data_IF_583212908114
#
_entry.id   IF_583212908114
#
_cell.length_a   1.000
_cell.length_b   1.000
_cell.length_c   1.000
_cell.angle_alpha   90.00
_cell.angle_beta   90.00
_cell.angle_gamma   90.00
#
_symmetry.space_group_name_H-M   'P 1'
#
loop_
_entity.id
_entity.type
_entity.pdbx_description
1 polymer ?
#
# COMPACT_ATOMS: atom_id res chain seq x y z
N UNK A 1 24.20 4.92 12.65
CA UNK A 1 22.68 5.34 12.58
C UNK A 1 22.30 5.29 14.16
N UNK A 2 22.61 4.17 15.10
CA UNK A 2 22.10 4.35 16.72
C UNK A 2 23.27 5.09 17.11
N UNK A 3 25.06 5.91 16.54
CA UNK A 3 25.47 6.90 17.36
C UNK A 3 24.76 8.00 17.07
N UNK A 4 24.21 8.60 15.78
CA UNK A 4 23.44 9.13 15.50
C UNK A 4 22.23 9.67 16.31
N UNK A 5 21.77 8.67 17.01
CA UNK A 5 20.42 8.75 18.08
C UNK A 5 21.07 9.19 19.28
N UNK A 6 22.36 8.48 19.57
CA UNK A 6 23.12 8.61 21.06
C UNK A 6 23.66 10.47 21.07
N UNK A 7 24.28 11.27 19.95
CA UNK A 7 24.42 11.99 19.81
C UNK A 7 23.25 13.36 19.64
N UNK A 8 22.62 12.68 19.43
CA UNK A 8 20.77 13.70 19.72
C UNK A 8 20.60 14.45 18.26
N UNK A 9 21.13 13.75 17.27
CA UNK A 9 21.43 14.22 15.83
C UNK A 9 19.77 13.72 14.99
N UNK A 10 19.90 12.58 15.39
CA UNK A 10 18.43 11.50 14.87
C UNK A 10 17.62 11.34 16.44
N UNK A 11 16.28 11.54 16.63
CA UNK A 11 15.33 10.79 17.17
C UNK A 11 14.94 9.47 16.85
N UNK A 12 14.64 8.90 16.25
CA UNK A 12 13.93 7.40 15.75
C UNK A 12 14.47 7.28 14.25
N UNK A 13 14.79 5.49 13.99
CA UNK A 13 15.02 5.34 13.16
C UNK A 13 13.63 4.07 12.42
N UNK A 14 14.77 4.31 11.08
CA UNK A 14 13.06 3.15 10.28
C UNK A 14 13.72 2.67 8.84
N UNK A 15 13.10 1.65 8.68
CA UNK A 15 13.56 0.86 7.59
C UNK A 15 12.60 1.00 6.10
N UNK A 16 13.14 0.70 5.09
CA UNK A 16 12.30 0.95 4.05
C UNK A 16 12.83 -0.32 3.27
N UNK A 17 11.69 -1.24 2.46
CA UNK A 17 11.45 -2.40 1.71
C UNK A 17 12.42 -4.05 2.62
N UNK A 18 12.63 -3.86 3.91
CA UNK A 18 14.00 -4.86 4.52
C UNK A 18 13.27 -6.36 4.45
N UNK A 19 14.00 -7.17 4.36
CA UNK A 19 13.00 -8.48 4.68
C UNK A 19 12.91 -8.97 6.31
N UNK A 20 12.07 -9.79 6.92
CA UNK A 20 12.05 -9.86 8.16
C UNK A 20 13.31 -10.33 9.10
N UNK A 21 14.49 -11.00 8.28
CA UNK A 21 15.71 -11.41 8.83
C UNK A 21 16.83 -9.91 9.24
N UNK A 22 16.04 -9.03 8.22
CA UNK A 22 17.27 -7.53 8.12
C UNK A 22 16.66 -6.76 9.47
N UNK A 23 15.41 -6.69 9.39
CA UNK A 23 14.28 -5.98 10.56
C UNK A 23 15.13 -6.68 11.41
N UNK A 24 15.06 -8.41 11.72
CA UNK A 24 15.21 -8.01 12.99
C UNK A 24 16.81 -7.94 13.87
N UNK A 25 17.88 -8.29 12.58
CA UNK A 25 19.03 -7.92 13.01
C UNK A 25 19.14 -6.58 13.49
N UNK A 26 18.68 -5.77 12.26
CA UNK A 26 18.47 -4.25 12.79
C UNK A 26 18.13 -3.72 14.36
N UNK A 27 16.87 -4.31 14.43
CA UNK A 27 16.36 -4.09 15.77
C UNK A 27 17.06 -4.32 16.71
N UNK A 28 18.00 -5.84 16.73
CA UNK A 28 18.75 -6.05 17.89
C UNK A 28 19.99 -4.95 17.95
N UNK A 29 20.39 -4.02 17.36
CA UNK A 29 21.75 -3.57 17.51
C UNK A 29 21.21 -2.31 18.21
N UNK A 30 19.95 -1.47 17.45
CA UNK A 30 19.19 -0.22 18.08
C UNK A 30 17.42 -0.34 17.83
N UNK A 31 16.78 -0.07 18.76
CA UNK A 31 15.46 -0.10 18.58
C UNK A 31 14.91 0.83 16.80
N UNK A 32 14.36 0.16 16.08
CA UNK A 32 13.56 0.35 14.87
C UNK A 32 12.09 0.70 15.23
N UNK A 33 11.58 1.99 14.81
CA UNK A 33 10.74 2.63 15.08
C UNK A 33 9.47 2.33 13.86
N UNK A 34 9.88 2.67 12.92
CA UNK A 34 9.03 2.49 11.74
C UNK A 34 9.90 1.31 10.33
N UNK A 35 8.85 0.44 10.19
CA UNK A 35 9.26 0.25 8.56
C UNK A 35 8.64 0.94 7.54
N UNK A 36 8.98 1.51 6.34
CA UNK A 36 8.27 1.66 5.60
C UNK A 36 8.00 0.31 3.92
N UNK A 37 7.00 -0.17 3.31
CA UNK A 37 6.94 -1.04 2.72
C UNK A 37 5.58 -0.60 1.87
N UNK A 38 6.09 -1.10 0.62
CA UNK A 38 4.68 -1.07 -0.43
C UNK A 38 3.66 -2.14 0.51
N UNK A 39 2.13 -1.40 0.40
CA UNK A 39 0.93 -2.46 0.83
C UNK A 39 -0.16 -1.69 0.33
N UNK A 40 -0.77 -2.50 -0.27
CA UNK A 40 -2.10 -2.23 -0.69
C UNK A 40 -3.46 -3.49 -1.36
N UNK A 41 -4.45 -3.15 -1.60
CA UNK A 41 -5.07 -4.28 -2.03
C UNK A 41 -5.10 -5.43 -3.54
N UNK A 42 -3.72 -4.56 -4.14
CA UNK A 42 -2.99 -4.83 -4.96
C UNK A 42 -1.60 -5.60 -4.63
N UNK A 43 -0.93 -5.37 -3.57
CA UNK A 43 0.63 -5.86 -3.29
C UNK A 43 0.67 -5.81 -1.57
N UNK A 44 0.42 -7.28 -1.22
CA UNK A 44 0.21 -8.22 -0.11
C UNK A 44 0.81 -8.94 0.77
N UNK A 45 2.27 -8.85 0.10
CA UNK A 45 3.23 -9.54 0.32
C UNK A 45 4.09 -9.48 1.56
N UNK A 46 3.71 -8.33 2.51
CA UNK A 46 4.16 -8.05 3.80
C UNK A 46 3.32 -8.53 4.77
N UNK A 47 1.82 -9.34 4.52
CA UNK A 47 1.10 -9.92 5.56
C UNK A 47 1.49 -10.86 5.91
N UNK A 48 1.97 -11.82 5.21
CA UNK A 48 2.97 -13.46 5.73
C UNK A 48 3.94 -12.88 7.23
N UNK A 49 4.65 -12.04 7.13
CA UNK A 49 5.57 -11.99 7.69
C UNK A 49 6.05 -10.26 8.37
N UNK A 50 5.98 -9.57 7.91
CA UNK A 50 6.60 -8.46 7.87
C UNK A 50 5.55 -7.58 8.94
N UNK A 51 4.03 -7.70 8.43
CA UNK A 51 2.73 -7.08 9.70
C UNK A 51 2.76 -7.94 10.88
N UNK A 52 2.99 -9.32 10.92
CA UNK A 52 3.02 -9.79 12.19
C UNK A 52 4.07 -9.56 12.45
N UNK A 53 5.50 -9.36 12.45
CA UNK A 53 7.01 -9.05 13.10
C UNK A 53 7.19 -7.19 13.50
N UNK A 54 6.35 -6.71 12.51
CA UNK A 54 6.60 -5.78 13.35
C UNK A 54 5.04 -4.99 14.57
N UNK A 55 3.54 -6.02 14.29
CA UNK A 55 3.45 -5.57 15.17
C UNK A 55 3.74 -6.52 16.83
N UNK A 56 4.65 -7.71 16.77
CA UNK A 56 4.98 -8.18 17.63
C UNK A 56 6.17 -7.25 18.66
N UNK A 57 6.63 -6.62 17.87
CA UNK A 57 7.63 -5.82 18.21
C UNK A 57 7.55 -4.22 18.55
N UNK A 58 6.10 -3.86 18.16
CA UNK A 58 5.74 -2.56 18.62
C UNK A 58 6.17 -1.56 17.93
N UNK A 59 6.27 -2.00 16.63
CA UNK A 59 7.05 -1.25 15.25
C UNK A 59 5.85 -0.45 14.23
N UNK A 60 6.07 0.58 14.06
CA UNK A 60 4.96 1.10 13.03
C UNK A 60 5.35 1.23 12.16
N UNK A 61 3.84 0.33 11.19
CA UNK A 61 4.07 -0.03 9.51
C UNK A 61 3.49 1.14 8.57
N UNK A 62 4.22 1.53 8.01
CA UNK A 62 4.02 2.61 7.03
C UNK A 62 3.62 2.26 5.23
N UNK A 63 2.73 1.97 5.10
CA UNK A 63 2.50 1.82 3.95
C UNK A 63 2.53 3.08 2.89
N UNK A 64 3.35 2.99 1.98
CA UNK A 64 3.45 3.74 0.45
C UNK A 64 2.51 2.65 -0.61
N UNK A 65 1.94 4.03 -1.81
CA UNK A 65 1.12 3.47 -2.75
C UNK A 65 -0.08 2.65 -1.94
N UNK A 66 -0.76 2.97 -0.88
CA UNK A 66 -2.27 2.56 -0.86
C UNK A 66 -3.33 2.03 -1.72
N UNK A 67 -2.92 3.13 -2.86
CA UNK A 67 -3.84 3.15 -3.87
C UNK A 67 -3.35 2.64 -5.27
N UNK A 68 -2.59 1.36 -4.76
CA UNK A 68 -1.83 1.01 -5.80
C UNK A 68 -1.37 1.93 -7.27
N UNK A 69 -0.74 2.67 -6.84
CA UNK A 69 -0.33 3.71 -7.64
C UNK A 69 -1.53 4.77 -8.49
N UNK A 70 -2.71 4.54 -7.77
CA UNK A 70 -3.77 5.16 -8.37
C UNK A 70 -4.82 4.16 -9.23
N UNK A 71 -4.41 2.57 -9.52
CA UNK A 71 -5.45 1.74 -10.20
C UNK A 71 -6.75 1.78 -8.97
N UNK A 72 -6.57 1.93 -7.88
CA UNK A 72 -8.01 1.47 -6.72
C UNK A 72 -8.42 2.76 -6.68
N UNK A 73 -8.09 4.12 -6.99
CA UNK A 73 -9.06 5.49 -6.92
C UNK A 73 -9.99 5.25 -8.20
N UNK A 74 -9.98 4.36 -8.72
CA UNK A 74 -10.97 4.18 -10.13
C UNK A 74 -10.89 5.70 -10.74
N UNK A 75 -9.97 6.74 -10.83
CA UNK A 75 -10.12 7.83 -10.98
C UNK A 75 -8.50 8.18 -12.36
N UNK A 76 -8.12 6.60 -12.31
CA UNK A 76 -6.66 6.63 -13.15
C UNK A 76 -6.92 6.02 -14.72
N UNK A 77 -7.02 6.90 -15.94
CA UNK A 77 -7.40 6.87 -17.42
C UNK A 77 -5.90 7.07 -18.27
N UNK A 78 -5.30 5.25 -18.21
CA UNK A 78 -3.62 4.86 -18.27
C UNK A 78 -3.41 5.86 -19.84
N UNK A 79 -4.37 6.08 -20.47
CA UNK A 79 -4.29 6.64 -21.88
C UNK A 79 -3.78 8.31 -21.37
N UNK A 80 -4.27 8.73 -20.72
CA UNK A 80 -3.57 10.20 -20.47
C UNK A 80 -2.23 10.24 -19.60
N UNK A 81 -2.16 9.27 -19.14
CA UNK A 81 -0.66 8.90 -18.30
C UNK A 81 0.21 10.32 -19.29
N UNK A 82 1.47 10.91 -18.90
CA UNK A 82 2.33 11.96 -19.87
C UNK A 82 3.75 10.65 -20.02
N UNK A 83 4.22 11.03 -21.26
CA UNK A 83 4.97 10.32 -21.72
C UNK A 83 6.42 10.41 -20.94
N UNK A 84 6.68 9.06 -20.39
CA UNK A 84 7.93 9.08 -19.51
C UNK A 84 7.13 8.76 -18.07
N UNK A 85 5.87 8.81 -17.67
CA UNK A 85 4.98 7.80 -16.94
C UNK A 85 5.97 6.68 -16.36
N UNK A 86 6.49 6.47 -15.38
CA UNK A 86 6.89 5.45 -14.92
C UNK A 86 6.05 4.34 -14.68
N UNK A 87 4.42 4.48 -14.77
CA UNK A 87 3.71 3.62 -14.83
C UNK A 87 2.85 2.72 -15.84
N UNK A 88 3.30 3.64 -17.03
CA UNK A 88 3.17 2.68 -18.20
C UNK A 88 4.66 1.56 -18.78
N UNK A 89 5.61 1.85 -17.89
CA UNK A 89 6.61 0.01 -18.10
C UNK A 89 6.07 -0.78 -17.11
N UNK A 90 5.07 -0.40 -16.34
CA UNK A 90 4.32 -1.51 -14.80
C UNK A 90 3.96 -2.36 -15.58
N UNK A 91 3.95 -3.88 -15.21
CA UNK A 91 3.05 -5.07 -16.00
C UNK A 91 1.67 -4.73 -15.65
N UNK A 92 1.10 -3.96 -14.38
CA UNK A 92 -0.11 -3.76 -13.71
C UNK A 92 -1.14 -2.86 -14.56
N UNK A 93 -0.35 -1.98 -15.45
CA UNK A 93 -0.39 -0.98 -16.13
C UNK A 93 -0.94 -1.14 -17.67
N UNK A 94 -0.53 -2.65 -18.01
CA UNK A 94 -0.17 -2.80 -19.33
C UNK A 94 -1.34 -4.26 -19.69
N UNK A 95 -1.56 -4.46 -20.99
CA UNK A 95 -2.00 -5.39 -21.80
C UNK A 95 -3.00 -6.26 -20.79
N UNK A 96 -3.81 -7.51 -20.39
CA UNK A 96 -4.45 -8.71 -20.17
C UNK A 96 -4.42 -7.79 -18.50
N UNK A 97 -3.59 -7.62 -17.79
CA UNK A 97 -3.38 -7.68 -16.26
C UNK A 97 -3.97 -5.83 -15.85
N UNK A 98 -3.92 -4.69 -16.83
CA UNK A 98 -4.61 -3.70 -17.17
C UNK A 98 -6.07 -3.37 -17.04
N UNK A 99 -6.47 -4.71 -17.96
CA UNK A 99 -7.82 -5.36 -18.72
C UNK A 99 -8.57 -5.62 -17.25
N UNK A 100 -7.89 -6.81 -16.50
CA UNK A 100 -7.87 -7.41 -15.31
C UNK A 100 -8.14 -5.81 -14.24
N UNK A 101 -7.26 -5.62 -14.11
CA UNK A 101 -7.35 -4.57 -12.55
C UNK A 101 -8.25 -3.31 -13.31
N UNK A 102 -8.75 -3.12 -14.21
CA UNK A 102 -9.93 -2.25 -14.52
C UNK A 102 -10.81 -2.95 -13.90
N UNK A 103 -11.47 -3.62 -14.29
CA UNK A 103 -12.57 -4.87 -14.12
C UNK A 103 -12.60 -4.68 -12.24
N UNK A 104 -11.53 -5.01 -11.53
CA UNK A 104 -11.36 -5.43 -10.37
C UNK A 104 -11.52 -3.95 -9.81
N UNK A 105 -11.46 -2.81 -10.27
CA UNK A 105 -11.09 -1.29 -9.68
C UNK A 105 -12.84 -0.78 -9.79
N UNK A 106 -13.55 -1.04 -11.17
CA UNK A 106 -15.05 -0.80 -11.40
C UNK A 106 -16.00 -1.46 -10.28
N UNK A 107 -15.75 -3.11 -10.06
CA UNK A 107 -16.18 -3.38 -8.89
C UNK A 107 -15.84 -3.06 -7.53
N UNK A 108 -14.74 -2.71 -7.67
CA UNK A 108 -14.36 -2.07 -6.11
C UNK A 108 -14.85 -0.82 -5.77
N UNK A 109 -15.23 -0.12 -6.94
CA UNK A 109 -15.80 1.38 -6.71
C UNK A 109 -17.14 1.14 -6.34
N UNK A 110 -17.96 0.20 -7.35
CA UNK A 110 -19.11 -0.04 -7.16
C UNK A 110 -19.35 -0.60 -5.47
N UNK A 111 -18.60 -1.11 -5.09
CA UNK A 111 -18.64 -1.42 -3.02
C UNK A 111 -18.41 -0.42 -2.43
N UNK A 112 -17.93 0.65 -2.77
CA UNK A 112 -17.54 1.74 -2.67
C UNK A 112 -18.77 2.83 -2.74
N UNK A 113 -19.32 3.27 -3.77
CA UNK A 113 -20.51 3.70 -3.29
C UNK A 113 -22.19 2.94 -2.26
N UNK A 114 -21.56 2.04 -2.54
CA UNK A 114 -22.84 1.33 -1.28
C UNK A 114 -22.26 1.21 -0.39
N UNK A 115 -20.85 1.80 0.22
CA UNK A 115 -20.44 2.38 2.03
C UNK A 115 -20.12 3.72 1.78
N UNK A 116 -21.05 4.17 0.43
CA UNK A 116 -20.78 6.00 1.01
C UNK A 116 -20.12 6.62 0.87
N UNK A 117 -18.81 5.94 0.75
CA UNK A 117 -17.11 6.48 -0.19
C UNK A 117 -16.75 6.66 -1.23
N UNK A 118 -15.67 6.83 -1.19
CA UNK A 118 -15.24 7.11 -2.36
C UNK A 118 -14.22 5.67 -2.45
N UNK A 119 -13.99 5.27 -3.70
CA UNK A 119 -12.77 4.16 -3.70
C UNK A 119 -11.41 4.58 -3.32
N UNK A 120 -10.99 5.71 -3.34
CA UNK A 120 -9.42 6.23 -2.64
C UNK A 120 -9.51 6.12 -1.25
N UNK A 121 -11.25 6.46 -0.57
CA UNK A 121 -10.92 6.56 0.82
C UNK A 121 -11.62 4.70 1.85
N UNK A 122 -12.03 3.83 0.62
CA UNK A 122 -12.17 2.55 0.65
C UNK A 122 -10.90 1.77 0.88
N UNK A 123 -10.01 2.56 0.29
CA UNK A 123 -8.50 1.35 -0.24
C UNK A 123 -7.86 1.76 0.63
N UNK A 124 -7.43 2.96 1.34
CA UNK A 124 -6.93 3.32 2.15
C UNK A 124 -7.72 2.68 3.35
N UNK A 125 -9.05 3.18 4.01
CA UNK A 125 -9.74 2.55 5.07
C UNK A 125 -9.25 0.67 5.29
N UNK A 126 -9.17 0.12 3.97
CA UNK A 126 -8.97 -0.91 3.98
C UNK A 126 -7.60 -1.65 4.08
N UNK A 127 -6.47 -0.81 4.03
CA UNK A 127 -5.09 -0.72 4.71
C UNK A 127 -5.14 -0.41 5.80
N UNK A 128 -6.13 0.65 6.56
CA UNK A 128 -5.71 1.09 8.00
C UNK A 128 -6.26 -0.23 8.89
N UNK A 129 -7.63 -1.11 8.40
CA UNK A 129 -8.09 -2.01 8.81
C UNK A 129 -7.17 -3.21 9.21
N UNK A 130 -5.90 -3.54 8.73
CA UNK A 130 -5.40 -4.44 8.59
C UNK A 130 -4.44 -4.57 9.78
N UNK A 131 -4.05 -3.30 10.36
CA UNK A 131 -3.48 -3.40 11.85
C UNK A 131 -3.67 -1.46 12.36
N UNK A 132 -3.47 -2.06 13.76
CA UNK A 132 -3.24 -0.38 15.19
C UNK A 132 -2.09 0.35 14.76
N UNK A 133 -1.23 -0.59 14.18
CA UNK A 133 0.00 0.13 14.08
C UNK A 133 0.44 0.88 12.55
N UNK A 134 -0.73 0.76 11.59
CA UNK A 134 -0.49 0.82 10.33
C UNK A 134 -0.85 2.55 10.14
N UNK A 135 -0.10 2.83 9.36
CA UNK A 135 -0.27 4.23 9.21
C UNK A 135 0.26 4.69 7.45
N UNK A 136 -1.29 4.80 6.83
CA UNK A 136 -0.54 4.75 5.09
C UNK A 136 -0.66 6.40 4.59
N UNK A 137 0.48 6.18 3.72
CA UNK A 137 1.28 7.24 3.68
C UNK A 137 0.40 7.65 1.79
N UNK A 138 -0.79 7.93 1.36
CA UNK A 138 -1.16 8.32 0.39
C UNK A 138 -0.72 9.39 -0.35
N UNK A 139 0.10 9.17 -1.29
CA UNK A 139 0.46 10.51 -2.54
C UNK A 139 -0.37 11.13 -2.94
N UNK A 140 -0.63 12.51 -3.27
CA UNK A 140 -1.22 13.42 -4.05
C UNK A 140 -0.27 14.67 -4.05
N UNK A 141 -0.87 15.70 -5.22
CA UNK A 141 -0.64 16.52 -5.90
C UNK A 141 -1.91 17.94 -5.34
N UNK A 142 -3.04 17.33 -5.24
CA UNK A 142 -4.03 18.36 -5.19
C UNK A 142 -4.86 18.29 -3.79
N UNK A 143 -5.40 19.52 -3.53
CA UNK A 143 -5.88 19.66 -2.02
C UNK A 143 -7.03 18.40 -2.20
N UNK A 144 -8.03 18.50 -3.06
CA UNK A 144 -9.00 17.72 -3.34
C UNK A 144 -8.79 16.38 -3.27
N UNK A 145 -7.46 15.74 -3.32
CA UNK A 145 -7.57 14.64 -2.89
C UNK A 145 -7.34 14.06 -1.87
N UNK A 146 -6.12 15.51 -1.27
CA UNK A 146 -5.44 15.09 0.34
C UNK A 146 -6.95 15.27 0.91
N UNK A 147 -7.77 16.07 0.84
CA UNK A 147 -9.01 16.04 2.07
C UNK A 147 -9.58 14.90 1.56
N UNK A 148 -9.99 14.02 0.12
CA UNK A 148 -10.48 13.12 0.20
C UNK A 148 -9.80 11.46 0.84
N UNK A 149 -8.53 11.87 0.62
CA UNK A 149 -7.77 10.75 1.71
C UNK A 149 -7.83 10.70 2.98
N UNK A 150 -7.80 11.88 3.50
CA UNK A 150 -7.65 12.13 5.13
C UNK A 150 -9.12 11.51 5.35
N UNK A 151 -10.37 11.91 4.23
CA UNK A 151 -11.56 11.27 4.92
C UNK A 151 -11.62 9.49 4.85
N UNK A 152 -10.55 8.94 4.85
CA UNK A 152 -10.63 7.74 4.53
C UNK A 152 -10.98 6.64 6.10
N UNK A 153 -10.63 7.70 7.41
CA UNK A 153 -10.58 7.53 8.46
C UNK A 153 -11.79 7.60 9.49
N UNK A 154 -13.02 7.82 8.39
CA UNK A 154 -14.02 7.90 8.92
C UNK A 154 -14.95 6.77 8.42
N UNK A 155 -14.32 5.79 7.58
CA UNK A 155 -14.70 4.67 7.06
C UNK A 155 -14.73 3.77 8.10
N UNK A 156 -15.58 3.47 8.30
CA UNK A 156 -15.50 2.11 9.45
C UNK A 156 -15.91 0.56 8.35
N UNK A 157 -14.82 -0.39 8.36
CA UNK A 157 -15.45 -1.57 7.74
C UNK A 157 -15.42 -2.82 8.69
N UNK A 158 -16.68 -3.14 8.56
CA UNK A 158 -17.19 -4.67 9.59
C UNK A 158 -16.40 -5.70 9.16
N UNK A 159 -15.90 -6.88 9.43
CA UNK A 159 -15.66 -8.22 9.27
C UNK A 159 -16.61 -8.73 7.97
N UNK A 160 -17.67 -8.69 7.13
CA UNK A 160 -18.39 -8.89 6.58
C UNK A 160 -18.01 -7.69 5.20
N UNK A 161 -17.63 -6.64 5.55
CA UNK A 161 -17.30 -5.79 4.37
C UNK A 161 -15.45 -6.23 3.99
N UNK A 162 -14.66 -6.57 4.95
CA UNK A 162 -13.44 -6.76 4.23
C UNK A 162 -13.56 -8.57 4.05
N UNK A 163 -14.21 -9.20 4.25
CA UNK A 163 -14.92 -10.46 3.07
C UNK A 163 -15.35 -10.14 1.70
N UNK A 164 -16.38 -9.36 2.13
CA UNK A 164 -16.64 -8.94 0.30
C UNK A 164 -15.65 -8.21 -0.52
N UNK A 165 -14.78 -7.31 0.41
CA UNK A 165 -13.28 -6.67 -0.58
C UNK A 165 -12.58 -7.85 -0.78
N UNK A 166 -12.16 -9.27 -0.65
CA UNK A 166 -11.74 -10.25 -0.74
C UNK A 166 -12.45 -10.62 -1.41
N UNK A 167 -13.21 -11.22 -1.59
CA UNK A 167 -14.67 -11.72 -2.69
C UNK A 167 -14.30 -11.41 -3.75
N UNK A 168 -13.76 -9.25 -4.17
CA UNK A 168 -14.03 -8.81 -5.14
C UNK A 168 -12.68 -8.92 -5.85
N UNK A 169 -11.31 -8.99 -5.29
CA UNK A 169 -10.19 -9.25 -5.50
C UNK A 169 -9.96 -10.70 -5.94
N UNK A 170 -10.54 -11.69 -5.12
CA UNK A 170 -10.51 -12.99 -5.88
C UNK A 170 -10.87 -13.41 -7.28
N UNK A 171 -12.10 -12.54 -7.32
CA UNK A 171 -12.78 -12.82 -8.51
C UNK A 171 -11.71 -12.17 -9.50
N UNK A 172 -10.70 -11.36 -9.59
CA UNK A 172 -9.49 -10.66 -10.66
C UNK A 172 -8.36 -11.05 -10.13
N UNK A 173 -8.03 -12.22 -10.10
CA UNK A 173 -6.57 -12.39 -9.78
C UNK A 173 -5.56 -12.26 -10.95
N UNK A 174 -5.47 -12.01 -12.09
CA UNK A 174 -4.79 -11.68 -13.09
C UNK A 174 -4.26 -10.39 -12.53
N UNK A 175 -3.30 -10.07 -11.55
CA UNK A 175 -3.11 -8.38 -10.99
C UNK A 175 -1.92 -7.95 -11.65
N UNK A 176 -1.04 -8.94 -12.13
CA UNK A 176 0.27 -8.80 -12.34
C UNK A 176 1.64 -8.35 -11.68
N UNK A 177 2.77 -8.25 -11.94
CA UNK A 177 3.97 -8.29 -11.08
C UNK A 177 4.43 -7.08 -10.89
N UNK A 178 4.36 -6.63 -9.62
CA UNK A 178 5.00 -5.07 -8.75
C UNK A 178 5.68 -4.44 -9.71
N UNK A 179 6.44 -4.78 -10.61
CA UNK A 179 7.50 -4.22 -11.61
C UNK A 179 7.79 -5.26 -12.37
N UNK A 180 8.46 -4.52 -13.90
CA UNK A 180 9.32 -5.43 -14.49
C UNK A 180 10.41 -6.23 -14.27
N UNK A 181 10.57 -7.35 -15.19
CA UNK A 181 11.58 -8.13 -14.28
C UNK A 181 13.29 -7.54 -14.42
N UNK A 182 13.46 -6.27 -14.87
CA UNK A 182 14.14 -5.33 -15.29
C UNK A 182 14.42 -4.30 -13.70
N UNK A 183 13.26 -4.25 -13.36
CA UNK A 183 13.39 -3.75 -12.13
C UNK A 183 13.72 -4.21 -10.62
N UNK A 184 12.67 -5.70 -10.60
CA UNK A 184 12.45 -6.34 -9.47
C UNK A 184 14.05 -6.80 -9.40
N UNK A 185 15.42 -6.64 -10.27
CA UNK A 185 16.69 -6.79 -9.64
C UNK A 185 17.36 -5.97 -8.67
N UNK A 186 16.04 -4.44 -8.32
CA UNK A 186 16.97 -3.88 -7.75
C UNK A 186 15.98 -3.77 -6.22
N UNK A 187 14.79 -4.33 -5.99
CA UNK A 187 14.04 -4.89 -5.26
C UNK A 187 14.70 -5.91 -4.58
N UNK A 188 15.26 -6.02 -2.99
CA UNK A 188 15.54 -6.87 -1.88
C UNK A 188 14.41 -7.81 -2.28
N UNK A 189 14.28 -9.61 -2.61
CA UNK A 189 12.89 -10.50 -2.21
C UNK A 189 13.26 -10.96 -0.50
#
# INVERSE_FOLDING_TARGET
>A
MSDLVKEGKVRYLGLSECTPEDLKKAHAIHPISAVQSEYSLLTRGVEAEILPLTKALGISFIPFSPLSRGLMSNALDVNTLKEGDFRKTLPRYNGEHLENNQKLATAFAKFAAEKHCTPAQLAIAWVIAQGDNIIPIPGTKRRKYLEDNAGAVDVSLSTSDLKAIEAIVQRYPNVGPRYSERETKFVKK
#
